data_IF_560813394217
#
_entry.id   IF_560813394217
#
_cell.length_a   1.000
_cell.length_b   1.000
_cell.length_c   1.000
_cell.angle_alpha   90.00
_cell.angle_beta   90.00
_cell.angle_gamma   90.00
#
_symmetry.space_group_name_H-M   'P 1'
#
loop_
_entity.id
_entity.type
_entity.pdbx_description
1 polymer ?
#
# COMPACT_ATOMS: atom_id res chain seq x y z
N UNK A 1 17.90 -13.83 13.26
CA UNK A 1 17.52 -15.07 13.15
C UNK A 1 17.50 -15.39 14.38
N UNK A 2 17.03 -16.92 13.69
CA UNK A 2 16.78 -18.04 14.90
C UNK A 2 16.65 -19.62 14.47
N UNK A 3 16.68 -20.05 15.48
CA UNK A 3 16.39 -21.81 15.20
C UNK A 3 15.01 -22.46 15.45
N UNK A 4 14.37 -23.32 14.21
CA UNK A 4 13.23 -24.20 15.12
C UNK A 4 13.84 -25.71 15.02
N UNK A 5 13.79 -26.23 16.17
CA UNK A 5 13.92 -27.69 16.56
C UNK A 5 12.38 -28.60 15.67
N UNK A 6 12.91 -29.48 15.07
CA UNK A 6 12.03 -30.96 13.95
C UNK A 6 11.73 -31.83 15.72
N UNK A 7 10.73 -32.33 15.26
CA UNK A 7 10.05 -33.87 16.26
C UNK A 7 11.47 -34.59 16.10
N UNK A 8 12.28 -34.86 15.01
CA UNK A 8 12.54 -35.95 14.82
C UNK A 8 14.37 -35.61 15.33
N UNK A 9 14.01 -33.91 16.23
CA UNK A 9 15.45 -33.20 16.69
C UNK A 9 16.11 -32.62 15.83
N UNK A 10 15.98 -32.41 14.60
CA UNK A 10 16.19 -31.82 13.04
C UNK A 10 16.36 -30.41 13.29
N UNK A 11 17.40 -29.59 13.41
CA UNK A 11 17.42 -28.11 13.77
C UNK A 11 17.51 -27.29 12.36
N UNK A 12 16.53 -26.43 12.33
CA UNK A 12 16.60 -25.76 10.98
C UNK A 12 16.73 -24.50 11.54
N UNK A 13 17.42 -23.51 10.79
CA UNK A 13 18.11 -21.89 10.56
C UNK A 13 16.62 -21.43 10.25
N UNK A 14 16.04 -20.57 10.30
CA UNK A 14 15.08 -19.58 10.09
C UNK A 14 15.40 -18.05 10.23
N UNK A 15 15.03 -17.55 9.26
CA UNK A 15 14.90 -16.03 9.71
C UNK A 15 13.13 -15.76 10.16
N UNK A 16 13.40 -15.03 11.14
CA UNK A 16 11.86 -14.05 11.48
C UNK A 16 11.53 -12.91 11.08
N UNK A 17 10.96 -12.87 10.05
CA UNK A 17 10.19 -12.10 9.39
C UNK A 17 8.56 -10.87 9.98
N UNK A 18 9.08 -9.61 10.62
CA UNK A 18 8.17 -8.89 10.96
C UNK A 18 7.75 -8.10 9.97
N UNK A 19 5.87 -9.00 9.58
CA UNK A 19 5.02 -8.27 8.72
C UNK A 19 4.33 -7.52 9.77
N UNK A 20 4.62 -5.75 9.68
CA UNK A 20 4.13 -5.14 9.99
C UNK A 20 2.20 -4.95 9.13
N UNK A 21 1.77 -3.90 9.46
CA UNK A 21 0.36 -4.15 9.04
C UNK A 21 1.14 -3.48 7.38
N UNK A 22 -0.03 -4.15 6.44
CA UNK A 22 0.12 -4.52 5.31
C UNK A 22 -1.04 -3.94 4.08
N UNK A 23 -0.95 -2.83 4.10
CA UNK A 23 -2.43 -2.38 3.88
C UNK A 23 -2.59 -2.16 2.01
N UNK A 24 -3.64 -2.69 1.73
CA UNK A 24 -3.56 -2.90 -0.09
C UNK A 24 -3.66 -1.51 -0.47
N UNK A 25 -3.06 -0.71 -0.79
CA UNK A 25 -2.73 0.59 -1.48
C UNK A 25 -4.21 0.66 -2.52
N UNK A 26 -3.34 -0.04 -3.76
CA UNK A 26 -3.75 -0.08 -5.25
C UNK A 26 -3.28 -1.49 -5.97
N UNK A 27 -4.73 -1.71 -6.81
CA UNK A 27 -4.84 -2.79 -7.40
C UNK A 27 -4.76 -2.25 -9.09
N UNK A 28 -3.65 -2.94 -9.80
CA UNK A 28 -3.14 -2.64 -11.04
C UNK A 28 -3.86 -4.14 -11.94
N UNK A 29 -4.62 -3.39 -13.29
CA UNK A 29 -4.79 -4.49 -13.83
C UNK A 29 -4.22 -4.75 -15.29
N UNK A 30 -4.09 -5.37 -16.23
CA UNK A 30 -3.67 -5.52 -17.76
C UNK A 30 -4.38 -4.91 -18.41
N UNK A 31 -5.87 -4.58 -18.62
CA UNK A 31 -6.80 -3.82 -19.22
C UNK A 31 -6.53 -1.88 -19.02
N UNK A 32 -5.79 -1.71 -17.86
CA UNK A 32 -5.52 -0.56 -17.65
C UNK A 32 -4.37 0.38 -17.18
N UNK A 33 -3.34 -0.87 -16.87
CA UNK A 33 -2.07 -0.62 -16.71
C UNK A 33 -1.03 -1.32 -17.50
N UNK A 34 -1.57 -2.51 -18.07
CA UNK A 34 -0.48 -2.97 -19.33
C UNK A 34 -0.08 -4.18 -18.19
N UNK A 35 -0.76 -4.78 -16.71
CA UNK A 35 -0.01 -5.76 -15.98
C UNK A 35 -0.94 -5.52 -14.97
N UNK A 36 -0.59 -6.64 -14.10
CA UNK A 36 -1.75 -7.35 -13.24
C UNK A 36 -0.41 -7.08 -11.80
N UNK A 37 -1.06 -6.23 -11.07
CA UNK A 37 0.01 -6.20 -9.94
C UNK A 37 -1.01 -5.38 -8.37
N UNK A 38 -0.12 -5.73 -7.16
CA UNK A 38 -0.68 -4.91 -6.19
C UNK A 38 -0.30 -4.47 -5.46
N UNK A 39 -0.23 -2.80 -5.08
CA UNK A 39 0.84 -2.06 -4.52
C UNK A 39 0.26 -2.19 -2.80
N UNK A 40 0.84 -2.41 -1.98
CA UNK A 40 0.96 -2.76 -0.68
C UNK A 40 1.77 -1.37 0.30
N UNK A 41 1.10 -0.93 1.12
CA UNK A 41 1.93 -0.31 1.81
C UNK A 41 2.77 -1.33 3.47
N UNK A 42 3.83 -0.25 3.99
CA UNK A 42 4.02 -0.79 5.06
C UNK A 42 4.64 0.09 6.34
N UNK A 43 3.68 -0.17 7.44
CA UNK A 43 3.75 0.54 8.11
C UNK A 43 2.98 1.97 8.40
N UNK A 44 2.72 2.80 8.97
CA UNK A 44 2.42 4.30 8.79
C UNK A 44 2.98 5.13 8.80
N UNK A 45 3.58 5.92 8.44
CA UNK A 45 4.10 7.50 7.95
C UNK A 45 3.85 8.40 8.88
N UNK A 46 4.14 9.02 10.11
CA UNK A 46 3.81 10.66 10.57
C UNK A 46 3.20 11.31 9.35
N UNK A 47 1.97 11.72 9.80
CA UNK A 47 1.36 12.37 8.17
C UNK A 47 2.16 13.86 8.44
N UNK A 48 3.21 14.50 9.08
CA UNK A 48 4.01 15.70 8.95
C UNK A 48 5.24 15.38 7.80
N UNK A 49 5.49 13.96 8.11
CA UNK A 49 6.60 14.00 7.37
C UNK A 49 6.24 13.40 5.47
N UNK A 50 4.81 12.93 5.26
CA UNK A 50 4.72 12.73 4.05
C UNK A 50 4.47 14.11 3.09
N UNK A 51 4.71 14.23 2.14
CA UNK A 51 4.62 15.25 0.85
C UNK A 51 2.94 15.27 0.74
N UNK A 52 2.38 16.41 0.17
CA UNK A 52 0.86 16.66 -0.07
C UNK A 52 1.06 15.24 -1.65
N UNK A 53 1.81 14.70 -2.22
CA UNK A 53 1.71 14.04 -3.20
C UNK A 53 0.70 12.66 -2.77
N UNK A 54 1.79 12.28 -1.66
CA UNK A 54 2.07 10.83 -1.06
C UNK A 54 0.59 10.70 -0.01
N UNK A 55 0.19 12.00 0.33
CA UNK A 55 -1.10 11.79 1.26
C UNK A 55 -2.52 11.83 0.09
N UNK A 56 -1.94 12.34 -0.96
CA UNK A 56 -2.92 12.53 -1.86
C UNK A 56 -2.99 11.16 -2.47
N UNK A 57 -1.93 10.34 -2.34
CA UNK A 57 -2.05 8.76 -2.90
C UNK A 57 -2.93 7.73 -1.95
N UNK A 58 -3.09 8.23 -0.84
CA UNK A 58 -3.43 7.03 -0.15
C UNK A 58 -4.79 7.78 0.37
N UNK A 59 -5.19 9.27 0.39
CA UNK A 59 -6.42 9.42 1.24
C UNK A 59 -7.11 10.24 -0.41
N UNK A 60 -8.23 10.74 -0.22
CA UNK A 60 -9.23 11.84 -1.34
C UNK A 60 -8.65 13.10 -0.81
N UNK A 61 -7.32 13.83 -1.09
CA UNK A 61 -7.44 15.45 -1.23
C UNK A 61 -8.31 16.21 -2.17
N UNK A 62 -8.99 17.32 -1.26
CA UNK A 62 -9.77 18.46 -1.66
C UNK A 62 -8.38 19.32 -2.74
N UNK A 63 -8.82 19.02 -3.68
CA UNK A 63 -8.22 20.30 -4.30
C UNK A 63 -8.16 21.00 -6.26
N UNK A 64 -8.36 21.65 -6.38
CA UNK A 64 -8.85 22.98 -7.60
C UNK A 64 -8.95 21.51 -9.09
N UNK A 65 -7.88 20.48 -9.11
CA UNK A 65 -7.73 19.57 -9.93
C UNK A 65 -8.11 18.06 -9.76
N UNK A 66 -8.54 18.39 -8.21
CA UNK A 66 -9.69 17.37 -8.40
C UNK A 66 -11.35 17.57 -8.45
N UNK A 67 -11.46 18.85 -8.15
CA UNK A 67 -13.20 19.17 -8.28
C UNK A 67 -13.40 19.41 -10.20
N UNK A 68 -12.41 19.99 -10.81
CA UNK A 68 -12.28 19.65 -11.95
C UNK A 68 -12.24 18.53 -12.62
N UNK A 69 -12.02 17.44 -12.48
CA UNK A 69 -11.77 16.19 -12.98
C UNK A 69 -13.11 15.81 -12.48
N UNK A 70 -13.42 15.55 -11.43
CA UNK A 70 -15.19 15.22 -11.12
C UNK A 70 -16.01 15.80 -11.78
N UNK A 71 -16.31 17.16 -11.94
CA UNK A 71 -17.25 17.92 -13.28
C UNK A 71 -16.59 17.53 -14.55
N UNK A 72 -16.10 17.20 -14.52
CA UNK A 72 -15.32 16.37 -16.47
C UNK A 72 -15.65 14.65 -16.37
N UNK A 73 -16.50 14.58 -15.17
CA UNK A 73 -16.59 12.92 -15.41
C UNK A 73 -16.00 12.01 -15.47
N UNK A 74 -14.97 12.23 -14.98
CA UNK A 74 -13.60 11.19 -14.76
C UNK A 74 -13.82 10.35 -13.98
N UNK A 75 -14.08 8.85 -13.68
CA UNK A 75 -13.86 8.26 -12.77
C UNK A 75 -12.35 8.78 -12.04
N UNK A 76 -12.49 8.70 -10.60
CA UNK A 76 -11.39 8.65 -9.66
C UNK A 76 -11.06 6.84 -9.39
N UNK A 77 -9.86 6.11 -9.42
CA UNK A 77 -9.45 4.94 -8.73
C UNK A 77 -9.65 5.40 -7.85
N UNK A 78 -10.04 4.48 -6.77
CA UNK A 78 -10.66 3.38 -5.58
C UNK A 78 -9.25 4.24 -4.65
N UNK A 79 -9.79 4.59 -3.39
CA UNK A 79 -8.33 4.79 -2.53
C UNK A 79 -8.60 4.06 -1.30
N UNK A 80 -7.20 3.83 -0.55
CA UNK A 80 -7.32 2.41 0.32
C UNK A 80 -7.81 3.72 1.84
N UNK A 81 -8.08 4.97 2.06
CA UNK A 81 -8.18 5.83 2.95
C UNK A 81 -7.52 5.63 4.12
N UNK A 82 -6.49 5.16 4.05
CA UNK A 82 -5.42 5.18 4.88
C UNK A 82 -4.58 5.86 5.59
N UNK A 83 -3.60 6.14 6.29
CA UNK A 83 -2.53 6.92 6.71
C UNK A 83 -1.44 6.80 5.73
N UNK A 84 -0.33 7.47 5.46
CA UNK A 84 0.40 7.45 5.12
C UNK A 84 2.08 6.62 4.94
#
# INVERSE_FOLDING_TARGET
>A
MTQIFDDDGTVVPVTVIEAGPCTVLLSRSAGRDGYDAIQVGYRDKPRRLASRSVRGQVVKLESKRAKKRSHAGIEMVAKADCEP
#
